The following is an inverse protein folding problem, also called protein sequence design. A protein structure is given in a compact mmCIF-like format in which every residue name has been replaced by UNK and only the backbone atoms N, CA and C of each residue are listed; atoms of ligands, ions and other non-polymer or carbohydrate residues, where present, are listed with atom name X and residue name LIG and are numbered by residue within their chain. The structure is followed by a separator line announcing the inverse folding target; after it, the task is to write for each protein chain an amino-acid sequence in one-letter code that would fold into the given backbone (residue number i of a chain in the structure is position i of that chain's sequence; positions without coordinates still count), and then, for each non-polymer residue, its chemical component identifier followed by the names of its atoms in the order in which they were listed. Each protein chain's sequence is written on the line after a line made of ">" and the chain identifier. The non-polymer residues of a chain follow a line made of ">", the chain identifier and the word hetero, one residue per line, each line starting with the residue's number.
data_IF_112822403086
#
_entry.id   IF_112822403086
#
_cell.length_a   1.000
_cell.length_b   1.000
_cell.length_c   1.000
_cell.angle_alpha   90.00
_cell.angle_beta   90.00
_cell.angle_gamma   90.00
#
_symmetry.space_group_name_H-M   'P 1'
#
loop_
_entity.id
_entity.type
_entity.pdbx_description
1 polymer ?
#
# COMPACT_ATOMS: atom_id res chain seq x y z
N UNK A 1 9.03 9.62 -11.65
CA UNK A 1 9.03 8.47 -10.84
C UNK A 1 9.83 7.46 -11.70
N UNK A 2 11.33 7.35 -11.15
CA UNK A 2 12.41 6.32 -11.51
C UNK A 2 12.64 4.95 -11.25
N UNK A 3 12.47 3.77 -11.97
CA UNK A 3 12.60 2.90 -11.48
C UNK A 3 14.01 2.19 -11.91
N UNK A 4 14.81 2.02 -10.73
CA UNK A 4 16.46 1.27 -11.11
C UNK A 4 16.38 -0.46 -10.26
N UNK A 5 17.08 -1.00 -11.41
CA UNK A 5 17.27 -2.18 -11.45
C UNK A 5 18.40 -2.60 -10.35
N UNK A 6 19.03 -3.53 -9.55
CA UNK A 6 20.11 -3.44 -8.24
C UNK A 6 21.45 -2.97 -9.04
N UNK A 7 21.74 -3.73 -9.94
CA UNK A 7 23.38 -3.08 -10.71
C UNK A 7 23.07 -1.79 -10.77
N UNK A 8 22.01 -0.77 -11.46
CA UNK A 8 21.84 0.58 -11.39
C UNK A 8 21.90 1.02 -10.21
N UNK A 9 21.30 0.60 -9.34
CA UNK A 9 21.35 1.59 -8.07
C UNK A 9 22.31 1.83 -7.42
N UNK A 10 23.23 0.72 -7.50
CA UNK A 10 24.67 1.28 -6.85
C UNK A 10 25.40 2.31 -7.21
N UNK A 11 25.02 2.93 -8.23
CA UNK A 11 25.65 4.05 -8.56
C UNK A 11 25.13 5.35 -8.71
N UNK A 12 23.73 5.50 -7.98
CA UNK A 12 23.30 6.65 -7.27
C UNK A 12 23.27 6.99 -5.82
N UNK A 13 23.14 7.94 -5.27
CA UNK A 13 23.58 8.01 -4.18
C UNK A 13 21.86 8.44 -3.59
N UNK A 14 21.26 8.01 -3.15
CA UNK A 14 20.01 7.50 -3.10
C UNK A 14 19.58 8.02 -1.01
N UNK A 15 18.99 9.03 -1.26
CA UNK A 15 18.79 9.40 0.02
C UNK A 15 17.13 8.88 0.82
N UNK A 16 17.43 8.56 2.08
CA UNK A 16 16.62 7.91 2.84
C UNK A 16 15.75 8.86 3.84
N UNK A 17 14.02 8.27 3.86
CA UNK A 17 13.54 9.39 4.61
C UNK A 17 13.02 10.18 3.71
N UNK A 18 11.86 11.17 4.95
CA UNK A 18 11.05 11.83 4.30
C UNK A 18 11.40 13.36 4.44
N UNK A 19 12.33 13.25 4.92
CA UNK A 19 13.05 14.71 4.91
C UNK A 19 13.20 15.75 4.06
N UNK A 20 12.20 17.01 4.26
CA UNK A 20 10.94 17.74 3.46
C UNK A 20 11.82 18.79 3.11
N UNK A 21 12.79 18.22 1.70
CA UNK A 21 13.53 19.44 0.57
C UNK A 21 12.34 19.56 -0.40
N UNK A 22 10.54 19.83 0.12
CA UNK A 22 9.58 19.84 -1.10
C UNK A 22 9.80 21.39 -1.16
N UNK A 23 10.12 22.29 0.13
CA UNK A 23 10.25 23.76 -0.79
C UNK A 23 11.11 24.12 -0.92
N UNK A 24 11.67 24.68 -2.20
CA UNK A 24 12.86 24.98 -3.13
C UNK A 24 13.54 26.20 -2.53
N UNK A 25 13.02 26.51 -1.33
CA UNK A 25 13.12 27.75 -0.68
C UNK A 25 14.02 27.58 1.02
N UNK A 26 13.83 26.37 1.51
CA UNK A 26 13.76 25.88 2.91
C UNK A 26 15.46 25.03 2.59
N UNK A 27 16.46 25.29 3.21
CA UNK A 27 18.08 25.05 3.32
C UNK A 27 18.01 24.35 4.96
N UNK A 28 17.33 23.63 4.93
CA UNK A 28 16.93 23.24 6.60
C UNK A 28 17.51 22.25 6.99
N UNK A 29 18.25 21.37 6.29
CA UNK A 29 19.16 19.92 5.88
C UNK A 29 20.29 20.35 4.77
N UNK A 30 21.62 20.48 5.35
CA UNK A 30 22.89 20.43 4.88
C UNK A 30 23.40 19.04 4.81
N UNK A 31 22.93 18.39 5.11
CA UNK A 31 23.16 17.11 5.13
C UNK A 31 22.05 15.89 5.38
N UNK A 32 21.94 14.50 4.88
CA UNK A 32 20.91 13.79 4.90
C UNK A 32 21.32 12.42 4.68
N UNK A 33 20.91 11.34 5.44
CA UNK A 33 20.81 10.08 4.99
C UNK A 33 20.81 9.49 3.83
N UNK A 34 22.08 8.64 3.78
CA UNK A 34 21.46 8.15 2.17
C UNK A 34 21.97 6.75 1.92
N UNK A 35 21.83 5.80 1.04
CA UNK A 35 22.48 4.73 0.47
C UNK A 35 23.17 4.56 -0.12
N UNK A 36 24.55 4.44 -0.64
CA UNK A 36 25.69 4.50 -1.54
C UNK A 36 26.20 3.14 -1.67
N UNK A 37 26.28 2.35 -2.50
CA UNK A 37 27.16 0.98 -2.88
C UNK A 37 26.81 -0.06 -1.48
N UNK A 38 25.60 -0.32 -1.07
CA UNK A 38 24.97 -0.94 0.10
C UNK A 38 25.37 -0.36 1.28
N UNK A 39 25.92 1.03 1.82
CA UNK A 39 26.47 1.17 2.76
C UNK A 39 25.35 2.52 2.95
N UNK A 40 24.96 2.88 4.44
CA UNK A 40 24.93 4.20 5.12
C UNK A 40 25.52 5.30 5.00
N UNK A 41 25.39 6.17 4.26
CA UNK A 41 26.22 7.61 4.42
C UNK A 41 25.37 8.93 5.13
N UNK A 42 26.22 9.92 5.36
CA UNK A 42 25.94 10.91 5.71
C UNK A 42 26.28 12.05 4.91
N UNK A 43 25.28 12.66 3.76
CA UNK A 43 25.68 13.49 2.11
C UNK A 43 25.50 14.70 2.26
N UNK A 44 26.14 15.56 1.63
CA UNK A 44 25.42 16.27 1.50
C UNK A 44 23.97 16.48 0.73
N UNK A 45 22.67 17.35 0.63
CA UNK A 45 21.88 17.00 -0.11
C UNK A 45 22.13 17.66 -1.40
N UNK A 46 22.79 18.50 -1.91
CA UNK A 46 23.40 18.42 -2.91
C UNK A 46 24.51 17.23 -4.21
N UNK A 47 24.31 16.59 -3.13
CA UNK A 47 25.02 15.26 -3.18
C UNK A 47 24.07 14.20 -3.85
N UNK A 48 22.61 14.50 -3.05
CA UNK A 48 21.67 13.48 -3.54
C UNK A 48 21.46 13.30 -4.73
N UNK A 49 21.64 12.39 -5.30
CA UNK A 49 20.88 11.89 -6.76
C UNK A 49 19.11 11.69 -6.88
N UNK A 50 18.98 11.22 -6.17
CA UNK A 50 17.43 10.36 -6.05
C UNK A 50 17.37 10.36 -4.48
N UNK A 51 16.05 10.16 -4.34
CA UNK A 51 14.98 9.91 -3.16
C UNK A 51 14.22 8.87 -2.81
N UNK A 52 13.91 8.58 -1.81
CA UNK A 52 13.04 7.44 -1.75
C UNK A 52 11.35 8.45 -1.53
N UNK A 53 10.52 8.14 -2.45
CA UNK A 53 8.88 8.45 -2.07
C UNK A 53 7.66 8.26 -1.63
N UNK A 54 8.10 6.67 -1.08
CA UNK A 54 7.62 5.80 0.10
C UNK A 54 8.57 5.20 1.09
N UNK A 55 7.74 5.51 2.01
CA UNK A 55 8.52 5.01 3.37
C UNK A 55 8.41 3.50 3.39
N UNK A 56 7.34 2.96 3.07
CA UNK A 56 6.86 1.48 2.79
C UNK A 56 7.56 0.66 2.27
N UNK A 57 8.20 1.30 0.87
CA UNK A 57 8.86 0.34 -0.16
C UNK A 57 9.83 -0.71 0.40
N UNK A 58 10.14 -0.86 1.28
CA UNK A 58 10.83 -1.80 1.48
C UNK A 58 9.93 -3.01 2.29
N UNK A 59 8.80 -2.74 2.76
CA UNK A 59 7.80 -3.94 3.28
C UNK A 59 6.97 -4.83 2.33
N UNK A 60 6.98 -5.77 2.58
CA UNK A 60 5.54 -6.85 2.02
C UNK A 60 4.22 -5.87 2.16
N UNK A 61 2.99 -5.75 1.69
CA UNK A 61 2.25 -5.74 1.64
C UNK A 61 1.35 -5.94 3.00
N UNK A 62 1.91 -7.27 3.58
CA UNK A 62 1.11 -7.91 4.57
C UNK A 62 1.91 -7.21 6.14
N UNK A 63 3.15 -7.35 5.97
CA UNK A 63 3.87 -6.11 7.11
C UNK A 63 3.94 -4.14 7.04
N UNK A 64 3.52 -4.38 5.63
CA UNK A 64 2.30 -2.86 5.50
C UNK A 64 1.54 -2.14 6.15
N UNK A 65 0.85 -3.82 6.42
CA UNK A 65 -0.69 -3.29 7.78
C UNK A 65 -0.71 -3.47 9.06
N UNK A 66 0.75 -3.50 9.50
CA UNK A 66 0.68 -3.75 10.90
C UNK A 66 0.93 -2.05 10.97
N UNK A 67 -0.15 -1.65 12.11
CA UNK A 67 0.37 -0.06 12.08
C UNK A 67 1.07 -0.12 13.63
N UNK A 68 1.84 1.00 13.05
CA UNK A 68 2.97 1.32 14.51
C UNK A 68 4.39 0.06 14.08
N UNK A 69 4.75 0.07 13.10
CA UNK A 69 5.88 -1.29 12.95
C UNK A 69 7.15 -1.03 12.66
N UNK A 70 7.04 0.51 12.90
CA UNK A 70 8.63 0.89 13.36
C UNK A 70 9.11 1.03 14.91
N UNK A 71 8.00 0.50 15.64
CA UNK A 71 8.28 0.12 17.29
C UNK A 71 7.98 -1.20 17.45
N UNK A 72 8.65 -1.97 16.42
CA UNK A 72 7.97 -3.58 16.38
C UNK A 72 9.64 -3.66 16.53
N UNK A 73 10.04 -5.05 17.10
CA UNK A 73 11.09 -6.01 16.79
C UNK A 73 10.82 -6.55 14.97
N UNK A 74 12.16 -6.79 14.31
CA UNK A 74 11.60 -7.81 13.28
C UNK A 74 11.11 -9.17 13.05
N UNK A 75 11.16 -9.80 14.36
CA UNK A 75 10.63 -11.18 14.60
C UNK A 75 8.96 -11.45 14.99
N UNK A 76 8.53 -10.35 15.56
CA UNK A 76 6.83 -9.77 15.68
C UNK A 76 6.92 -9.55 14.85
N UNK A 77 7.38 -8.38 13.78
CA UNK A 77 6.58 -7.71 12.58
C UNK A 77 6.58 -9.06 11.42
N UNK A 78 7.38 -9.93 12.01
CA UNK A 78 7.61 -11.45 10.53
C UNK A 78 6.02 -12.02 11.14
N UNK A 79 6.20 -12.73 12.53
CA UNK A 79 5.16 -13.45 13.27
C UNK A 79 4.10 -12.64 12.76
N UNK A 80 3.50 -11.70 12.83
CA UNK A 80 2.08 -10.69 12.92
C UNK A 80 1.57 -10.48 11.26
N UNK A 81 2.92 -10.70 10.62
CA UNK A 81 2.56 -10.62 9.26
C UNK A 81 2.02 -12.30 8.45
N UNK A 82 2.52 -13.29 9.02
CA UNK A 82 2.55 -14.54 8.85
C UNK A 82 0.59 -14.85 9.59
N UNK A 83 0.75 -14.25 10.56
CA UNK A 83 -0.89 -14.88 11.50
C UNK A 83 -1.84 -14.19 10.39
N UNK A 84 -1.58 -12.77 10.24
CA UNK A 84 -2.43 -11.92 9.52
C UNK A 84 -3.20 -12.85 8.42
N UNK A 85 -2.46 -13.36 7.66
CA UNK A 85 -2.62 -14.53 6.48
C UNK A 85 -3.72 -15.82 6.57
N UNK A 86 -3.66 -15.95 7.80
CA UNK A 86 -4.36 -16.99 8.73
C UNK A 86 -5.59 -16.67 9.21
N UNK A 87 -6.06 -15.57 9.35
CA UNK A 87 -7.04 -15.05 9.59
C UNK A 87 -8.11 -15.54 9.03
N UNK A 88 -9.29 -15.79 9.85
CA UNK A 88 -10.69 -16.69 9.06
C UNK A 88 -11.64 -15.35 8.77
N UNK A 89 -12.53 -15.02 8.11
CA UNK A 89 -13.61 -14.11 7.74
C UNK A 89 -14.08 -14.48 8.66
N UNK A 90 -15.08 -13.10 9.04
CA UNK A 90 -16.08 -13.62 10.74
C UNK A 90 -17.33 -13.31 9.64
N UNK A 91 -18.90 -13.48 10.60
CA UNK A 91 -19.97 -13.83 9.24
C UNK A 91 -20.67 -12.29 9.92
N UNK A 92 -20.03 -11.17 10.81
CA UNK A 92 -19.91 -9.88 10.52
C UNK A 92 -18.55 -9.36 10.44
N UNK A 93 -18.25 -8.57 9.17
CA UNK A 93 -16.97 -8.06 9.21
C UNK A 93 -17.05 -6.54 9.79
N UNK A 94 -15.47 -6.09 10.28
CA UNK A 94 -15.66 -4.59 11.24
C UNK A 94 -14.03 -4.34 10.33
N UNK A 95 -14.51 -3.04 10.19
CA UNK A 95 -13.39 -2.35 10.03
C UNK A 95 -11.97 -2.69 11.56
N UNK A 96 -10.70 -1.44 11.19
CA UNK A 96 -9.88 -1.81 11.98
C UNK A 96 -10.65 -0.32 12.89
N UNK A 97 -10.22 -0.36 13.92
CA UNK A 97 -10.15 1.07 14.91
C UNK A 97 -8.99 1.49 14.56
N UNK A 98 -8.13 1.24 14.48
CA UNK A 98 -6.25 1.94 13.90
C UNK A 98 -5.61 0.74 12.68
N UNK A 99 -5.74 1.57 11.61
CA UNK A 99 -4.95 1.43 10.37
C UNK A 99 -3.76 2.08 10.02
N UNK A 100 -3.56 1.36 8.76
CA UNK A 100 -2.38 2.62 8.15
C UNK A 100 -2.70 2.90 6.76
N UNK A 101 -3.85 2.49 6.35
CA UNK A 101 -4.66 3.55 5.01
C UNK A 101 -4.13 2.42 3.90
N UNK A 102 -3.53 1.54 3.84
CA UNK A 102 -3.48 0.39 2.78
C UNK A 102 -4.53 -0.75 3.00
N UNK A 103 -5.42 -0.75 3.65
CA UNK A 103 -6.13 -2.00 3.22
C UNK A 103 -7.50 -1.34 2.20
N UNK A 104 -7.70 -0.52 2.28
CA UNK A 104 -9.02 -0.26 1.14
C UNK A 104 -8.42 -0.67 -0.23
N UNK A 105 -6.76 -0.12 -0.30
CA UNK A 105 -5.89 -0.73 -1.68
C UNK A 105 -5.69 -2.59 -1.99
N UNK A 106 -5.55 -2.65 -0.60
CA UNK A 106 -5.29 -4.29 -0.66
C UNK A 106 -6.48 -4.81 -0.73
N UNK A 107 -8.14 -4.48 0.12
CA UNK A 107 -9.00 -5.27 -0.65
C UNK A 107 -9.45 -4.99 -2.16
N UNK A 108 -9.16 -4.01 -2.65
CA UNK A 108 -9.66 -3.59 -4.34
C UNK A 108 -8.96 -4.12 -5.10
N UNK A 109 -7.44 -4.48 -4.37
CA UNK A 109 -6.44 -5.59 -5.49
C UNK A 109 -6.87 -6.98 -5.37
N UNK A 110 -7.35 -7.50 -4.26
CA UNK A 110 -7.73 -8.82 -3.88
C UNK A 110 -8.52 -9.45 -5.13
N UNK A 111 -9.25 -8.44 -5.76
CA UNK A 111 -10.73 -8.99 -6.05
C UNK A 111 -11.75 -9.82 -5.71
N UNK A 112 -11.90 -9.39 -4.29
CA UNK A 112 -12.60 -10.10 -3.73
C UNK A 112 -14.10 -9.18 -3.77
N UNK A 113 -13.77 -7.62 -3.99
CA UNK A 113 -15.08 -6.65 -3.53
C UNK A 113 -16.08 -6.62 -5.04
N UNK A 114 -17.23 -6.61 -4.76
CA UNK A 114 -17.70 -6.07 -6.88
C UNK A 114 -17.09 -5.03 -7.11
N UNK A 115 -16.86 -4.65 -8.03
CA UNK A 115 -16.45 -3.12 -8.45
C UNK A 115 -17.25 -3.22 -9.78
N UNK A 116 -17.65 -2.21 -9.93
CA UNK A 116 -18.15 -1.58 -11.26
C UNK A 116 -17.27 -0.83 -12.07
N UNK A 117 -17.50 -1.17 -13.41
CA UNK A 117 -16.37 -0.99 -14.45
C UNK A 117 -17.23 0.75 -14.84
N UNK A 118 -18.05 0.72 -14.74
CA UNK A 118 -18.89 2.10 -15.62
C UNK A 118 -19.26 2.65 -14.35
N UNK A 119 -19.71 3.84 -14.82
CA UNK A 119 -20.06 4.87 -13.81
C UNK A 119 -22.07 4.75 -14.30
N UNK A 120 -22.51 5.18 -12.87
CA UNK A 120 -24.15 5.25 -13.11
C UNK A 120 -24.65 5.12 -11.92
N UNK A 121 -26.04 5.16 -11.65
CA UNK A 121 -26.81 4.89 -10.60
C UNK A 121 -27.38 3.60 -10.42
N UNK A 122 -27.41 3.43 -9.67
CA UNK A 122 -28.57 2.00 -8.54
C UNK A 122 -29.62 2.26 -8.55
N UNK A 123 -30.38 1.26 -9.43
CA UNK A 123 -31.75 0.71 -9.76
C UNK A 123 -32.18 -0.22 -8.90
N UNK A 124 -31.51 -1.02 -8.58
CA UNK A 124 -31.62 -2.16 -8.18
C UNK A 124 -30.76 -2.86 -7.13
N UNK A 125 -30.96 -3.48 -6.07
CA UNK A 125 -30.30 -4.75 -5.22
C UNK A 125 -30.90 -5.25 -4.57
N UNK A 126 -30.46 -6.88 -4.47
CA UNK A 126 -30.43 -7.97 -3.92
C UNK A 126 -29.68 -8.20 -3.65
N UNK A 127 -29.70 -9.88 -2.83
CA UNK A 127 -28.55 -10.51 -2.31
C UNK A 127 -27.72 -10.94 -3.18
N UNK A 128 -28.18 -11.26 -4.16
CA UNK A 128 -27.48 -12.52 -5.32
C UNK A 128 -27.06 -11.29 -6.60
N UNK A 129 -27.51 -9.51 -6.40
CA UNK A 129 -26.83 -8.83 -7.57
C UNK A 129 -27.23 -7.30 -7.34
N UNK A 130 -26.32 -6.74 -7.91
CA UNK A 130 -27.12 -5.18 -8.29
C UNK A 130 -27.01 -4.76 -9.15
N UNK A 131 -27.88 -3.74 -9.81
CA UNK A 131 -28.44 -3.30 -10.62
C UNK A 131 -28.19 -2.14 -10.70
N UNK A 132 -27.38 -1.09 -12.01
CA UNK A 132 -27.33 0.03 -12.31
C UNK A 132 -27.88 0.47 -13.20
N UNK A 133 -27.81 1.90 -13.54
CA UNK A 133 -27.73 2.53 -15.49
C UNK A 133 -27.44 3.18 -15.28
N UNK A 134 -26.32 3.68 -16.61
CA UNK A 134 -24.88 4.12 -16.92
C UNK A 134 -24.78 4.38 -18.15
N UNK A 135 -24.82 5.50 -19.18
CA UNK A 135 -24.69 5.86 -20.21
C UNK A 135 -25.88 5.02 -21.39
N UNK A 136 -26.65 5.17 -20.92
CA UNK A 136 -28.45 4.73 -21.09
C UNK A 136 -28.41 2.92 -21.42
N UNK A 137 -27.83 2.19 -20.55
CA UNK A 137 -27.52 1.20 -20.90
C UNK A 137 -27.89 0.47 -19.01
N UNK A 138 -28.25 -0.31 -18.95
CA UNK A 138 -28.71 -1.14 -17.44
C UNK A 138 -27.33 -2.43 -17.62
N UNK A 139 -27.04 -2.35 -16.54
CA UNK A 139 -26.04 -3.22 -16.09
C UNK A 139 -25.97 -3.71 -14.82
N UNK A 140 -25.88 -5.40 -14.73
CA UNK A 140 -25.73 -6.64 -13.44
C UNK A 140 -24.74 -6.45 -12.84
N UNK A 141 -23.75 -6.26 -11.63
CA UNK A 141 -23.04 -7.29 -10.91
C UNK A 141 -23.33 -8.17 -10.15
N UNK A 142 -23.12 -9.54 -10.57
CA UNK A 142 -23.33 -10.66 -9.90
C UNK A 142 -22.85 -10.68 -8.37
N UNK A 143 -23.42 -10.82 -7.20
CA UNK A 143 -22.77 -11.71 -6.04
C UNK A 143 -22.57 -12.88 -5.35
N UNK A 144 -21.40 -13.24 -4.79
CA UNK A 144 -20.93 -14.31 -4.67
C UNK A 144 -21.97 -14.69 -3.33
N UNK A 145 -22.47 -15.61 -2.98
CA UNK A 145 -23.43 -16.07 -1.93
C UNK A 145 -23.26 -17.46 -1.57
N UNK A 146 -22.54 -17.40 -0.01
CA UNK A 146 -22.14 -18.82 0.52
C UNK A 146 -21.11 -19.63 -0.02
N UNK A 147 -20.28 -19.38 -1.00
CA UNK A 147 -19.73 -20.02 -1.48
C UNK A 147 -18.73 -20.49 -0.77
N UNK A 148 -18.05 -22.14 -0.86
CA UNK A 148 -17.00 -22.61 0.07
C UNK A 148 -15.65 -22.01 -0.90
N UNK A 149 -14.89 -21.62 0.18
CA UNK A 149 -12.94 -21.13 -0.07
C UNK A 149 -12.34 -22.43 -0.22
N UNK A 150 -11.64 -22.54 -0.63
CA UNK A 150 -10.48 -23.79 -0.29
C UNK A 150 -9.99 -24.28 0.21
N UNK A 151 -10.01 -23.99 2.18
CA UNK A 151 -9.77 -23.76 3.10
C UNK A 151 -11.16 -24.61 3.81
#
# INVERSE_FOLDING_TARGET
>A
MLYLSPSRDEYYMVATGNSLALNRGIQEEQVVPARYRQEFLTIAWEQVHLRSIFPFQYFSIGASLIPFIEHNDANRALMSSNMQRQAVPLSQSEKCIVGTGLERQVALDSGVPAIAEHEGKIVYTDTDKIIFSGNGDTLSIPLVMYERSNK
#
